data_IF_149334700033
#
_entry.id   IF_149334700033
#
_cell.length_a   1.000
_cell.length_b   1.000
_cell.length_c   1.000
_cell.angle_alpha   90.00
_cell.angle_beta   90.00
_cell.angle_gamma   90.00
#
_symmetry.space_group_name_H-M   'P 1'
#
loop_
_entity.id
_entity.type
_entity.pdbx_description
1 polymer ?
#
# COMPACT_ATOMS: atom_id res chain seq x y z
N UNK A 1 9.48 32.47 -0.43
CA UNK A 1 10.20 32.10 0.78
C UNK A 1 10.54 30.27 0.70
N UNK A 2 11.38 29.70 1.59
CA UNK A 2 10.80 28.21 1.19
C UNK A 2 9.85 27.81 2.58
N UNK A 3 9.44 26.39 1.58
CA UNK A 3 8.93 25.70 2.42
C UNK A 3 9.19 25.06 3.06
N UNK A 4 8.78 24.99 4.46
CA UNK A 4 8.84 24.09 6.24
C UNK A 4 9.19 22.92 5.88
N UNK A 5 7.94 22.38 4.72
CA UNK A 5 7.62 20.53 4.79
C UNK A 5 6.95 20.30 3.12
N UNK A 6 7.97 19.69 2.61
CA UNK A 6 7.42 19.08 0.60
C UNK A 6 7.42 17.49 1.19
N UNK A 7 5.79 17.31 1.10
CA UNK A 7 5.05 15.78 0.80
C UNK A 7 5.73 15.70 -0.51
N UNK A 8 6.23 14.27 -0.82
CA UNK A 8 6.18 13.63 -2.35
C UNK A 8 5.46 12.44 -2.30
N UNK A 9 3.94 12.63 -3.31
CA UNK A 9 3.64 11.58 -2.98
C UNK A 9 1.91 12.07 -2.37
N UNK A 10 0.73 12.31 -2.87
CA UNK A 10 -0.71 12.47 -2.23
C UNK A 10 -1.81 11.15 -1.97
N UNK A 11 -0.87 9.72 -1.71
CA UNK A 11 -1.37 8.54 -1.62
C UNK A 11 -2.03 8.82 -0.12
N UNK A 12 -2.51 7.71 0.62
CA UNK A 12 -2.85 7.63 2.49
C UNK A 12 -2.15 7.99 2.93
N UNK A 13 -0.53 7.72 2.97
CA UNK A 13 0.21 8.44 4.00
C UNK A 13 0.67 9.91 3.49
N UNK A 14 0.59 10.44 2.68
CA UNK A 14 0.86 11.74 2.25
C UNK A 14 0.09 12.75 2.85
N UNK A 15 -1.47 12.23 1.58
CA UNK A 15 -2.48 12.85 2.54
C UNK A 15 -2.90 13.04 3.72
N UNK A 16 -3.08 12.03 4.93
CA UNK A 16 -2.83 11.99 6.07
C UNK A 16 -1.46 12.37 6.61
N UNK A 17 -0.94 12.42 5.96
CA UNK A 17 0.35 13.56 7.07
C UNK A 17 0.27 15.17 6.76
N UNK A 18 -0.56 15.70 5.68
CA UNK A 18 -0.82 17.08 5.13
C UNK A 18 -1.96 17.40 5.83
N UNK A 19 -2.81 16.45 5.90
CA UNK A 19 -4.02 16.88 6.58
C UNK A 19 -3.69 17.27 8.21
N UNK A 20 -3.04 16.23 8.61
CA UNK A 20 -2.52 16.53 10.43
C UNK A 20 -1.62 17.71 10.50
N UNK A 21 -1.12 18.10 10.03
CA UNK A 21 0.06 19.30 10.31
C UNK A 21 -0.21 20.52 10.56
N UNK A 22 0.21 20.54 11.46
CA UNK A 22 -0.25 22.01 12.15
C UNK A 22 -0.57 23.82 10.70
N UNK A 23 -0.98 24.22 10.79
CA UNK A 23 -1.21 25.63 9.99
C UNK A 23 0.03 26.94 9.72
N UNK A 24 0.61 25.95 11.17
CA UNK A 24 2.23 27.26 11.15
C UNK A 24 3.06 27.10 10.20
N UNK A 25 2.78 25.81 9.93
CA UNK A 25 3.91 25.79 8.72
C UNK A 25 3.23 25.36 7.19
N UNK A 26 4.43 25.95 6.69
CA UNK A 26 4.13 26.03 4.95
C UNK A 26 4.42 25.19 4.42
N UNK A 27 3.16 24.05 4.00
CA UNK A 27 3.86 22.68 3.61
C UNK A 27 3.41 22.54 1.59
N UNK A 28 4.35 22.07 1.41
CA UNK A 28 3.90 21.76 -0.34
C UNK A 28 3.84 20.32 -0.33
N UNK A 29 2.50 20.02 -1.12
CA UNK A 29 2.37 18.55 -1.45
C UNK A 29 2.56 18.40 -2.82
N UNK A 30 3.44 17.52 -3.47
CA UNK A 30 3.05 17.05 -4.74
C UNK A 30 3.21 15.54 -5.13
N UNK A 31 2.09 15.51 -6.59
CA UNK A 31 1.40 14.11 -6.67
C UNK A 31 1.90 14.16 -8.29
N UNK A 32 2.58 13.15 -8.88
CA UNK A 32 2.28 13.01 -9.84
C UNK A 32 1.14 13.29 -10.93
N UNK A 33 -0.03 12.42 -10.38
CA UNK A 33 -1.79 12.04 -10.65
C UNK A 33 -2.05 13.59 -10.25
N UNK A 34 -3.36 13.46 -10.75
CA UNK A 34 -4.47 14.48 -10.58
C UNK A 34 -5.35 13.93 -9.92
N UNK A 35 -5.42 14.46 -8.52
CA UNK A 35 -6.26 13.36 -7.41
C UNK A 35 -7.39 14.53 -7.10
N UNK A 36 -7.12 15.57 -7.28
CA UNK A 36 -8.30 17.10 -7.39
C UNK A 36 -9.80 16.49 -8.47
N UNK A 37 -9.20 16.54 -9.64
CA UNK A 37 -9.79 17.08 -11.23
C UNK A 37 -9.34 15.49 -11.76
N UNK A 38 -9.57 14.42 -11.48
CA UNK A 38 -8.76 13.50 -12.63
C UNK A 38 -9.39 12.64 -13.69
N UNK A 39 -8.44 13.00 -14.72
CA UNK A 39 -9.14 12.87 -15.95
C UNK A 39 -9.63 10.93 -16.27
N UNK A 40 -10.68 11.25 -17.19
CA UNK A 40 -10.86 9.63 -17.52
C UNK A 40 -9.73 8.90 -18.07
N UNK A 41 -9.48 7.26 -17.67
CA UNK A 41 -8.52 6.66 -18.06
C UNK A 41 -7.18 6.90 -17.37
N UNK A 42 -7.12 8.51 -15.96
CA UNK A 42 -5.66 7.91 -15.51
C UNK A 42 -5.02 6.85 -15.15
N UNK A 43 -3.94 6.86 -14.96
CA UNK A 43 -3.49 5.71 -14.40
C UNK A 43 -3.60 5.32 -12.72
N UNK A 44 -4.45 4.51 -12.31
CA UNK A 44 -4.48 4.19 -10.83
C UNK A 44 -3.61 3.38 -10.12
N UNK A 45 -3.81 3.89 -8.91
CA UNK A 45 -2.47 2.77 -8.16
C UNK A 45 -2.95 1.40 -8.47
N UNK A 46 -2.58 -0.04 -8.86
CA UNK A 46 -2.63 -1.00 -8.92
C UNK A 46 -3.15 -1.60 -7.12
N UNK A 47 -4.08 -2.30 -7.22
CA UNK A 47 -4.63 -2.36 -5.59
C UNK A 47 -5.84 -3.07 -6.08
N UNK A 48 -5.74 -4.49 -4.93
CA UNK A 48 -6.84 -5.08 -4.91
C UNK A 48 -8.16 -4.18 -4.15
N UNK A 49 -7.95 -3.18 -3.75
CA UNK A 49 -9.02 -2.06 -2.89
C UNK A 49 -9.58 -3.14 -1.80
N UNK A 50 -8.96 -3.16 -1.36
CA UNK A 50 -9.70 -3.91 0.43
C UNK A 50 -8.96 -2.99 1.62
N UNK A 51 -9.72 -2.82 2.19
CA UNK A 51 -9.54 -1.63 3.17
C UNK A 51 -9.66 -2.99 4.41
N UNK A 52 -8.48 -3.24 5.07
CA UNK A 52 -8.36 -3.95 6.18
C UNK A 52 -9.13 -3.52 7.07
N UNK A 53 -9.56 -4.92 8.58
CA UNK A 53 -9.61 -4.26 9.61
C UNK A 53 -8.89 -2.92 10.37
N UNK A 54 -7.55 -3.42 10.69
CA UNK A 54 -6.31 -2.32 10.77
C UNK A 54 -6.43 -0.65 10.69
N UNK A 55 -7.03 -0.82 8.90
CA UNK A 55 -7.14 0.55 8.49
C UNK A 55 -8.39 1.14 8.67
N UNK A 56 -9.56 0.16 8.51
CA UNK A 56 -10.87 0.66 9.59
C UNK A 56 -10.59 1.27 10.55
N UNK A 57 -10.35 1.15 11.53
CA UNK A 57 -9.77 1.09 13.13
C UNK A 57 -9.00 2.43 13.05
N UNK A 58 -8.51 2.67 12.56
CA UNK A 58 -6.98 3.68 12.49
C UNK A 58 -8.21 5.09 11.60
N UNK A 59 -8.69 5.13 10.90
CA UNK A 59 -9.69 5.77 9.89
C UNK A 59 -10.86 5.84 10.87
N UNK A 60 -11.59 5.11 11.58
CA UNK A 60 -12.40 5.57 12.93
C UNK A 60 -11.92 5.86 14.22
N UNK A 61 -10.92 6.00 14.28
CA UNK A 61 -10.13 6.74 15.79
C UNK A 61 -9.55 8.42 15.20
N UNK A 62 -9.70 8.75 14.09
CA UNK A 62 -9.47 9.62 13.29
C UNK A 62 -10.68 10.51 13.06
N UNK A 63 -12.01 10.14 13.21
CA UNK A 63 -13.44 10.30 13.14
C UNK A 63 -14.14 10.33 11.69
N UNK A 64 -13.03 9.43 11.00
CA UNK A 64 -13.40 9.22 9.72
C UNK A 64 -14.37 8.20 9.09
N UNK A 65 -15.48 8.21 8.65
CA UNK A 65 -16.23 7.21 8.06
C UNK A 65 -15.67 7.31 6.13
N UNK A 66 -15.43 6.26 5.75
CA UNK A 66 -15.31 5.73 4.20
C UNK A 66 -17.24 6.28 3.62
N UNK A 67 -17.14 7.38 2.66
CA UNK A 67 -18.37 7.27 2.05
C UNK A 67 -18.75 6.43 1.17
N UNK A 68 -19.83 6.31 1.31
CA UNK A 68 -20.55 5.15 0.45
C UNK A 68 -20.59 5.15 -1.15
N UNK A 69 -19.67 6.55 -1.79
CA UNK A 69 -19.39 6.44 -2.92
C UNK A 69 -17.95 6.41 -3.15
N UNK A 70 -17.12 5.91 -1.95
CA UNK A 70 -15.89 5.13 -2.48
C UNK A 70 -15.56 3.83 -2.20
N UNK A 71 -17.25 3.08 -1.63
CA UNK A 71 -17.29 1.61 -1.92
C UNK A 71 -17.79 0.81 -2.92
N UNK A 72 -17.49 -0.38 -3.44
CA UNK A 72 -17.91 -0.73 -4.19
C UNK A 72 -18.44 -2.27 -4.22
N UNK A 73 -19.46 -2.51 -4.98
CA UNK A 73 -19.96 -3.61 -4.32
C UNK A 73 -18.79 -5.07 -5.18
N UNK A 74 -18.62 -6.18 -4.10
CA UNK A 74 -19.99 -6.40 -2.65
C UNK A 74 -18.90 -5.97 -1.98
N UNK A 75 -19.08 -6.10 -0.38
CA UNK A 75 -18.72 -6.63 0.73
C UNK A 75 -17.96 -7.57 0.56
N UNK A 76 -16.39 -7.60 1.63
CA UNK A 76 -16.14 -8.72 1.83
C UNK A 76 -16.36 -9.78 2.94
N UNK A 77 -16.74 -10.39 3.48
CA UNK A 77 -16.69 -10.97 5.01
C UNK A 77 -15.59 -12.21 5.42
N UNK A 78 -15.55 -12.96 4.63
CA UNK A 78 -14.84 -14.12 4.23
C UNK A 78 -13.61 -14.16 3.77
N UNK A 79 -12.50 -14.90 4.07
CA UNK A 79 -11.24 -15.48 3.41
C UNK A 79 -11.32 -16.82 2.63
N UNK A 80 -11.64 -16.87 1.48
CA UNK A 80 -11.12 -18.45 1.10
C UNK A 80 -9.62 -18.54 0.70
N UNK A 81 -9.19 -19.35 1.58
CA UNK A 81 -8.07 -19.76 1.38
C UNK A 81 -7.97 -21.08 0.82
N UNK A 82 -7.20 -21.00 -0.49
CA UNK A 82 -6.71 -22.04 -1.33
C UNK A 82 -4.96 -22.40 -1.10
N UNK A 83 -4.92 -23.75 -1.29
CA UNK A 83 -3.18 -23.93 -0.68
C UNK A 83 -3.55 -25.29 -1.60
N UNK A 84 -2.66 -24.91 -2.89
CA UNK A 84 -2.60 -25.68 -3.89
C UNK A 84 -1.10 -26.71 -3.76
N UNK A 85 -0.30 -26.15 -3.12
CA UNK A 85 0.90 -27.02 -2.38
C UNK A 85 0.45 -27.79 -1.35
N UNK A 86 -0.30 -27.95 -0.75
CA UNK A 86 -1.38 -28.85 0.16
C UNK A 86 -2.40 -29.73 -0.55
N UNK A 87 -2.78 -29.15 -1.34
CA UNK A 87 -4.33 -29.58 -1.63
C UNK A 87 -5.28 -29.17 -0.60
N UNK A 88 -5.19 -28.08 0.18
CA UNK A 88 -6.68 -27.42 1.02
C UNK A 88 -7.08 -26.80 0.85
N UNK A 89 -8.13 -26.55 1.49
CA UNK A 89 -8.96 -25.09 1.30
C UNK A 89 -9.74 -24.63 2.45
N UNK A 90 -9.51 -23.78 2.84
CA UNK A 90 -10.18 -23.07 4.80
C UNK A 90 -11.13 -21.69 3.86
N UNK A 91 -11.77 -21.65 5.16
CA UNK A 91 -12.67 -20.24 5.21
C UNK A 91 -12.10 -19.30 6.77
N UNK A 92 -12.04 -18.23 6.26
CA UNK A 92 -11.81 -17.99 7.87
C UNK A 92 -12.47 -16.26 7.84
N UNK A 93 -12.71 -16.01 8.92
CA UNK A 93 -13.85 -14.61 8.90
C UNK A 93 -12.94 -13.55 9.06
N UNK A 94 -13.03 -12.49 8.27
CA UNK A 94 -12.51 -10.89 8.18
C UNK A 94 -12.99 -9.92 7.61
N UNK A 95 -12.91 -8.99 8.34
CA UNK A 95 -14.55 -8.24 7.35
C UNK A 95 -13.41 -7.08 6.33
N UNK A 96 -13.42 -6.95 5.30
CA UNK A 96 -12.94 -5.86 4.19
C UNK A 96 -13.76 -5.69 4.10
N UNK A 97 -13.47 -3.52 3.87
CA UNK A 97 -14.64 -2.37 2.65
C UNK A 97 -14.08 -3.21 1.75
N UNK A 98 -14.80 -3.61 0.73
CA UNK A 98 -14.20 -3.26 -1.24
C UNK A 98 -14.23 -1.86 -1.42
N UNK A 99 -13.54 -1.48 -1.79
CA UNK A 99 -13.46 0.19 -2.16
C UNK A 99 -13.15 0.23 -3.52
N UNK A 100 -13.33 1.15 -4.33
CA UNK A 100 -12.17 1.75 -5.29
C UNK A 100 -11.38 2.45 -5.17
N UNK A 101 -10.17 1.89 -5.59
CA UNK A 101 -8.53 2.93 -4.56
C UNK A 101 -8.79 4.41 -5.62
N UNK A 102 -8.94 4.44 -6.40
CA UNK A 102 -9.06 5.72 -7.38
C UNK A 102 -10.10 6.52 -6.19
N UNK A 103 -11.11 7.10 -6.21
CA UNK A 103 -12.27 7.18 -5.19
C UNK A 103 -11.85 7.28 -3.65
N UNK A 104 -10.55 6.14 -3.23
CA UNK A 104 -10.38 6.56 -2.28
C UNK A 104 -9.35 7.40 -1.65
N UNK A 105 -8.44 7.15 -2.63
CA UNK A 105 -7.21 8.32 -2.70
C UNK A 105 -7.68 9.82 -3.15
N UNK A 106 -8.33 9.69 -3.78
CA UNK A 106 -9.69 11.36 -4.19
C UNK A 106 -10.06 11.84 -2.68
N UNK A 107 -11.07 10.98 -1.83
CA UNK A 107 -11.46 11.37 -0.79
C UNK A 107 -10.30 11.72 0.42
N UNK A 108 -9.36 10.21 0.59
CA UNK A 108 -8.17 11.36 1.22
C UNK A 108 -7.59 12.73 0.93
N UNK A 109 -7.17 13.28 0.03
CA UNK A 109 -6.91 14.45 -0.68
C UNK A 109 -8.21 15.22 -0.38
N UNK A 110 -9.30 15.49 -0.26
CA UNK A 110 -10.47 16.45 0.21
C UNK A 110 -10.47 16.24 1.00
N UNK A 111 -9.76 16.34 1.85
CA UNK A 111 -9.58 16.10 3.44
C UNK A 111 -8.34 17.29 4.12
N UNK A 112 -7.79 17.21 2.85
CA UNK A 112 -6.58 17.86 2.89
C UNK A 112 -7.20 20.16 3.20
N UNK A 113 -6.51 19.82 4.10
CA UNK A 113 -7.13 21.91 4.86
C UNK A 113 -6.14 22.77 3.58
N UNK A 114 -6.97 23.58 3.02
CA UNK A 114 -6.51 24.72 1.97
C UNK A 114 -5.51 25.74 2.33
N UNK A 115 -4.48 25.64 3.51
CA UNK A 115 -3.27 25.99 3.50
C UNK A 115 -2.24 25.74 3.46
N UNK A 116 -2.76 24.23 2.68
CA UNK A 116 -1.59 23.36 2.40
C UNK A 116 -1.44 23.69 0.72
N UNK A 117 -0.53 24.18 0.47
CA UNK A 117 -0.21 23.91 -1.22
C UNK A 117 0.18 22.63 -2.08
N UNK A 118 -1.16 22.28 -2.67
CA UNK A 118 -1.54 21.43 -3.81
C UNK A 118 -0.65 21.37 -4.77
N UNK A 119 0.39 20.95 -5.27
CA UNK A 119 1.05 20.63 -6.61
C UNK A 119 0.21 19.26 -7.30
N UNK A 120 -0.69 18.84 -8.23
CA UNK A 120 -1.36 18.21 -8.75
C UNK A 120 -0.28 18.15 -10.41
N UNK A 121 -0.21 16.30 -10.87
CA UNK A 121 0.32 16.72 -11.93
C UNK A 121 2.18 16.62 -11.90
N UNK A 122 2.56 16.70 -10.77
CA UNK A 122 4.00 17.39 -10.88
C UNK A 122 4.63 16.17 -9.84
N UNK A 123 5.48 15.93 -11.15
CA UNK A 123 6.51 15.09 -10.83
C UNK A 123 7.81 14.95 -10.28
N UNK A 124 7.88 14.81 -8.79
CA UNK A 124 9.48 14.82 -8.40
C UNK A 124 10.41 14.03 -8.85
N UNK A 125 11.37 14.59 -9.44
CA UNK A 125 13.12 14.45 -10.23
C UNK A 125 14.07 13.95 -9.38
N UNK A 126 14.10 15.12 -8.94
CA UNK A 126 15.94 15.11 -8.03
C UNK A 126 15.64 15.74 -6.69
N UNK A 127 16.82 16.21 -5.67
CA UNK A 127 17.01 16.64 -4.71
C UNK A 127 17.94 16.69 -4.58
N UNK A 128 18.71 18.12 -4.29
CA UNK A 128 20.14 18.18 -3.45
C UNK A 128 20.73 19.03 -2.24
N UNK A 129 21.28 18.09 -1.31
CA UNK A 129 21.08 18.96 0.15
C UNK A 129 21.44 20.48 -0.19
N UNK A 130 21.09 21.04 0.91
CA UNK A 130 21.78 22.09 1.11
C UNK A 130 21.61 22.42 2.91
N UNK A 131 22.16 23.29 3.18
CA UNK A 131 22.63 23.79 4.65
C UNK A 131 21.57 24.08 5.95
N UNK A 132 20.23 24.03 4.92
CA UNK A 132 19.54 24.14 6.22
C UNK A 132 17.93 22.81 5.42
N UNK A 133 18.35 21.80 4.84
CA UNK A 133 17.54 20.91 3.97
C UNK A 133 17.69 21.03 3.09
N UNK A 134 16.53 20.85 1.79
CA UNK A 134 17.00 20.48 0.51
C UNK A 134 16.19 21.63 -0.71
N UNK A 135 17.12 21.18 -1.58
CA UNK A 135 16.00 21.81 -3.06
C UNK A 135 15.95 20.64 -3.32
N UNK A 136 14.47 20.68 -3.92
CA UNK A 136 13.49 19.84 -4.86
C UNK A 136 13.30 19.90 -6.23
N UNK A 137 13.47 19.00 -7.15
CA UNK A 137 13.14 20.11 -8.32
C UNK A 137 12.02 19.25 -9.16
N UNK A 138 10.71 19.03 -9.30
CA UNK A 138 9.97 18.58 -9.84
C UNK A 138 9.50 19.23 -11.34
N UNK A 139 8.89 18.25 -12.23
CA UNK A 139 8.29 18.61 -13.55
C UNK A 139 6.54 18.59 -13.19
N UNK A 140 6.33 19.84 -14.27
CA UNK A 140 5.17 20.16 -14.05
C UNK A 140 4.58 21.07 -15.74
N UNK A 141 3.86 20.24 -16.71
CA UNK A 141 3.10 20.99 -17.71
C UNK A 141 5.01 20.69 -18.60
N UNK A 142 5.45 19.80 -18.43
CA UNK A 142 7.05 19.72 -19.06
C UNK A 142 8.14 20.74 -18.52
N UNK A 143 7.66 21.38 -18.29
CA UNK A 143 8.82 22.44 -17.26
C UNK A 143 9.07 22.24 -15.64
N UNK A 144 10.92 22.69 -15.87
CA UNK A 144 10.92 22.23 -14.75
C UNK A 144 11.31 23.19 -13.32
N UNK A 145 10.25 22.68 -12.21
CA UNK A 145 10.59 24.07 -11.27
C UNK A 145 11.36 23.34 -9.67
N UNK A 146 11.97 24.54 -9.37
CA UNK A 146 12.90 24.35 -8.13
C UNK A 146 12.08 24.42 -6.82
N UNK A 147 12.36 24.01 -5.58
CA UNK A 147 11.94 24.42 -4.14
C UNK A 147 12.47 23.89 -3.07
N UNK A 148 12.57 25.09 -2.46
CA UNK A 148 13.90 25.03 -1.13
C UNK A 148 12.99 24.60 0.03
N UNK A 149 12.61 23.53 0.82
CA UNK A 149 12.74 22.95 1.73
C UNK A 149 13.35 22.14 3.34
N UNK A 150 12.93 22.86 4.20
CA UNK A 150 13.68 22.49 5.37
C UNK A 150 13.08 21.16 5.69
N UNK A 151 12.62 20.41 6.07
CA UNK A 151 11.97 18.79 5.73
C UNK A 151 11.60 18.15 4.16
N UNK A 152 12.15 16.83 4.35
CA UNK A 152 11.37 16.64 3.17
C UNK A 152 10.44 15.44 3.51
N UNK A 153 9.58 14.72 2.87
CA UNK A 153 8.99 13.86 3.27
C UNK A 153 8.33 12.78 2.17
N UNK A 154 9.56 11.56 1.97
CA UNK A 154 9.04 10.64 1.36
C UNK A 154 7.24 9.83 1.40
N UNK A 155 6.50 9.94 0.83
CA UNK A 155 5.49 9.39 0.49
C UNK A 155 5.18 8.76 -0.75
N UNK A 156 5.87 8.42 -1.61
CA UNK A 156 5.84 8.56 -3.00
C UNK A 156 5.54 6.47 -3.21
N UNK A 157 5.38 5.70 -2.37
CA UNK A 157 5.63 4.42 -1.90
C UNK A 157 6.50 3.43 -2.32
N UNK A 158 6.69 2.26 -2.81
CA UNK A 158 6.70 1.38 -2.75
C UNK A 158 8.47 1.47 -4.03
N UNK A 159 8.06 2.37 -4.74
CA UNK A 159 9.33 2.69 -5.93
C UNK A 159 9.40 3.99 -6.05
N UNK A 160 9.74 4.48 -4.26
CA UNK A 160 10.26 5.68 -3.81
C UNK A 160 11.27 6.33 -4.23
N UNK A 161 11.14 7.02 -5.40
CA UNK A 161 12.08 8.07 -6.24
C UNK A 161 12.97 8.59 -5.15
N UNK A 162 12.49 9.01 -4.05
CA UNK A 162 13.09 10.17 -3.10
C UNK A 162 14.11 8.94 -2.23
N UNK A 163 13.31 7.93 -1.90
CA UNK A 163 14.25 6.86 -1.19
C UNK A 163 15.76 6.15 -1.83
N UNK A 164 15.21 6.06 -3.21
CA UNK A 164 16.12 5.01 -4.17
C UNK A 164 17.63 6.34 -4.19
N UNK A 165 17.31 7.73 -4.33
CA UNK A 165 17.98 8.85 -4.29
C UNK A 165 19.15 8.64 -2.87
N UNK A 166 18.48 8.73 -2.03
CA UNK A 166 19.24 9.13 -0.80
C UNK A 166 19.53 7.77 0.27
N UNK A 167 19.15 6.40 -0.41
CA UNK A 167 19.06 5.47 0.66
C UNK A 167 19.18 4.56 -0.21
N UNK A 168 19.65 4.07 -1.33
CA UNK A 168 19.78 3.27 -2.40
C UNK A 168 20.01 1.99 -2.36
N UNK A 169 20.23 1.12 -1.12
CA UNK A 169 20.15 -0.15 -0.66
C UNK A 169 18.91 -0.81 0.16
N UNK A 170 18.60 -1.91 -0.01
CA UNK A 170 17.35 -2.45 0.19
C UNK A 170 17.67 -3.54 0.91
N UNK A 171 18.36 -3.12 2.14
CA UNK A 171 18.92 -4.34 3.17
C UNK A 171 17.59 -4.25 3.72
N UNK A 172 17.13 -6.16 4.36
CA UNK A 172 16.11 -6.14 4.79
C UNK A 172 14.63 -5.89 4.31
N UNK A 173 14.42 -5.53 3.31
CA UNK A 173 13.19 -5.57 2.23
C UNK A 173 13.47 -6.64 0.90
N UNK A 174 12.67 -7.44 0.81
CA UNK A 174 12.14 -8.14 -0.44
C UNK A 174 11.33 -7.51 -1.75
N UNK A 175 11.48 -7.18 -2.79
CA UNK A 175 10.71 -6.25 -3.36
C UNK A 175 9.92 -7.64 -4.73
N UNK A 176 8.51 -6.91 -4.74
CA UNK A 176 7.64 -7.90 -5.85
C UNK A 176 7.70 -7.05 -6.86
N UNK A 177 6.98 -7.49 -8.20
CA UNK A 177 5.95 -7.32 -9.12
C UNK A 177 4.73 -7.53 -8.37
N UNK A 178 3.64 -7.10 -8.57
CA UNK A 178 2.38 -7.58 -8.77
C UNK A 178 1.71 -7.28 -10.44
N UNK A 179 1.35 -8.89 -10.43
CA UNK A 179 0.56 -8.39 -11.69
C UNK A 179 -0.80 -8.30 -11.74
N UNK A 180 -2.01 -7.84 -11.97
CA UNK A 180 -3.31 -8.30 -11.88
C UNK A 180 -4.00 -7.76 -12.56
N UNK A 181 -4.46 -8.73 -13.24
CA UNK A 181 -5.89 -8.71 -14.38
C UNK A 181 -7.33 -8.62 -14.24
N UNK A 182 -8.07 -7.94 -14.67
CA UNK A 182 -9.76 -7.78 -14.70
C UNK A 182 -10.29 -8.76 -15.59
N UNK A 183 -11.03 -9.56 -14.81
CA UNK A 183 -12.06 -10.08 -16.16
C UNK A 183 -13.56 -9.54 -15.72
N UNK A 184 -14.29 -10.06 -17.09
CA UNK A 184 -15.70 -10.53 -16.86
C UNK A 184 -16.36 -11.57 -16.64
N UNK A 185 -17.33 -11.93 -15.46
CA UNK A 185 -17.49 -12.81 -14.89
C UNK A 185 -19.30 -12.80 -14.54
N UNK A 186 -19.94 -14.12 -14.56
CA UNK A 186 -20.77 -14.30 -14.32
C UNK A 186 -21.00 -15.02 -12.49
N UNK A 187 -19.86 -15.57 -12.49
CA UNK A 187 -19.43 -15.75 -11.20
C UNK A 187 -19.79 -15.14 -10.03
N UNK A 188 -20.73 -15.76 -8.88
CA UNK A 188 -20.75 -14.76 -7.29
C UNK A 188 -19.47 -15.21 -6.22
N UNK A 189 -18.22 -14.57 -6.03
CA UNK A 189 -17.78 -14.41 -5.45
C UNK A 189 -18.16 -14.01 -4.22
N UNK A 190 -18.12 -14.01 -2.90
CA UNK A 190 -18.83 -13.51 -1.72
C UNK A 190 -17.84 -13.53 -0.85
N UNK A 191 -16.42 -13.65 -1.24
CA UNK A 191 -15.54 -13.80 -0.79
C UNK A 191 -14.21 -13.21 -1.44
N UNK A 192 -12.87 -13.00 -0.51
CA UNK A 192 -11.52 -12.70 -0.64
C UNK A 192 -10.69 -14.13 -1.09
N UNK A 193 -10.11 -14.07 -2.14
CA UNK A 193 -10.04 -15.84 -2.31
C UNK A 193 -8.12 -15.30 -2.14
N UNK A 194 -7.55 -15.85 -1.31
CA UNK A 194 -6.09 -16.30 -0.93
C UNK A 194 -5.96 -16.78 -1.12
N UNK A 195 -4.38 -17.40 -2.52
CA UNK A 195 -3.91 -18.35 -2.57
C UNK A 195 -2.63 -18.47 -2.88
N UNK A 196 -2.17 -19.87 -2.57
CA UNK A 196 -1.00 -20.16 -1.98
C UNK A 196 -0.74 -21.29 -2.73
N UNK A 197 0.24 -21.09 -3.68
CA UNK A 197 1.26 -21.62 -4.54
C UNK A 197 2.57 -21.18 -4.72
N UNK A 198 3.62 -22.17 -3.85
CA UNK A 198 4.89 -22.46 -4.07
C UNK A 198 5.41 -22.42 -5.95
N UNK A 199 4.86 -22.83 -6.48
CA UNK A 199 5.70 -22.39 -7.74
C UNK A 199 5.17 -21.32 -8.89
N UNK A 200 3.85 -20.85 -8.09
CA UNK A 200 3.94 -19.37 -8.99
C UNK A 200 4.62 -18.10 -8.35
N UNK A 201 4.63 -18.35 -6.80
CA UNK A 201 5.29 -17.00 -5.92
C UNK A 201 5.90 -18.07 -4.42
N UNK A 202 6.86 -16.92 -3.76
CA UNK A 202 7.21 -17.27 -2.41
C UNK A 202 6.34 -16.67 -1.29
N UNK A 203 5.24 -15.39 -2.32
CA UNK A 203 4.57 -14.84 -1.62
C UNK A 203 3.07 -15.42 -1.45
N UNK A 204 2.17 -14.84 -2.03
CA UNK A 204 0.29 -15.15 -2.40
C UNK A 204 -0.26 -14.93 -3.45
N UNK A 205 -1.25 -15.15 -4.08
CA UNK A 205 -2.24 -14.65 -4.86
C UNK A 205 -3.29 -14.59 -4.64
N UNK A 206 -4.28 -13.49 -5.16
CA UNK A 206 -5.37 -13.06 -4.88
C UNK A 206 -7.20 -13.38 -6.25
N UNK A 207 -7.65 -13.28 -5.38
CA UNK A 207 -9.39 -13.32 -6.49
C UNK A 207 -9.83 -12.40 -5.52
N UNK A 208 -10.28 -11.15 -5.95
CA UNK A 208 -11.05 -10.44 -5.43
C UNK A 208 -12.39 -10.07 -6.55
N UNK A 209 -13.98 -10.11 -6.16
CA UNK A 209 -14.98 -9.78 -7.11
C UNK A 209 -15.00 -8.18 -6.18
N UNK A 210 -15.32 -7.45 -7.82
CA UNK A 210 -15.80 -6.00 -8.14
C UNK A 210 -16.27 -5.54 -9.05
N UNK A 211 -17.99 -4.88 -8.63
CA UNK A 211 -18.73 -4.28 -9.03
C UNK A 211 -18.87 -5.15 -10.17
N UNK A 212 -19.09 -6.42 -10.06
CA UNK A 212 -19.57 -7.54 -11.19
C UNK A 212 -18.25 -8.30 -11.72
N UNK A 213 -17.15 -7.83 -11.42
CA UNK A 213 -15.77 -8.08 -12.46
C UNK A 213 -15.08 -9.09 -11.37
N UNK A 214 -14.19 -10.19 -11.81
CA UNK A 214 -13.18 -10.78 -11.26
C UNK A 214 -11.58 -10.19 -11.08
N UNK A 215 -11.14 -10.15 -10.13
CA UNK A 215 -9.31 -9.01 -10.43
C UNK A 215 -8.87 -10.29 -9.80
N UNK A 216 -7.94 -11.04 -10.60
CA UNK A 216 -7.26 -12.16 -10.05
C UNK A 216 -5.70 -11.35 -10.45
N UNK A 217 -4.97 -11.49 -8.90
CA UNK A 217 -3.27 -10.93 -8.96
C UNK A 217 -2.64 -11.55 -8.01
N UNK A 218 -0.88 -11.37 -8.71
CA UNK A 218 -0.04 -12.19 -7.72
C UNK A 218 0.59 -11.49 -7.44
N UNK A 219 1.68 -11.66 -6.06
CA UNK A 219 2.78 -10.57 -5.97
C UNK A 219 3.77 -11.71 -6.49
N UNK A 220 4.67 -11.45 -7.17
CA UNK A 220 5.44 -12.34 -8.21
C UNK A 220 7.13 -11.83 -7.76
N UNK A 221 8.06 -12.62 -7.75
CA UNK A 221 9.50 -12.28 -7.79
C UNK A 221 9.53 -11.21 -9.18
N UNK A 222 10.62 -10.46 -9.30
CA UNK A 222 10.69 -9.29 -10.70
C UNK A 222 11.99 -10.10 -11.38
N UNK A 223 11.57 -11.21 -11.80
CA UNK A 223 12.24 -12.02 -12.74
C UNK A 223 11.77 -12.18 -14.06
N UNK A 224 12.12 -12.72 -14.66
CA UNK A 224 11.79 -12.73 -16.62
C UNK A 224 10.75 -13.96 -16.48
N UNK A 225 10.46 -15.14 -15.60
CA UNK A 225 9.38 -15.93 -15.58
C UNK A 225 7.82 -15.48 -14.66
N UNK A 226 8.08 -13.80 -14.02
CA UNK A 226 6.49 -13.78 -13.83
C UNK A 226 5.27 -13.31 -14.35
N UNK A 227 5.58 -13.14 -15.91
CA UNK A 227 4.60 -13.53 -16.63
C UNK A 227 3.83 -14.80 -16.75
N UNK A 228 5.13 -15.82 -17.43
CA UNK A 228 4.60 -16.97 -17.32
C UNK A 228 3.85 -17.75 -16.28
N UNK A 229 4.64 -17.08 -14.93
CA UNK A 229 4.09 -17.89 -13.70
C UNK A 229 2.53 -17.27 -13.07
N UNK A 230 2.50 -16.00 -13.62
CA UNK A 230 0.94 -15.47 -13.97
C UNK A 230 0.33 -16.19 -14.49
N UNK A 231 0.39 -16.85 -15.79
CA UNK A 231 -0.29 -17.36 -16.79
C UNK A 231 -0.53 -18.76 -16.21
N UNK A 232 0.74 -19.56 -15.66
CA UNK A 232 0.12 -20.44 -15.00
C UNK A 232 -0.77 -20.62 -13.49
N UNK A 233 -0.67 -20.00 -12.67
CA UNK A 233 -1.47 -19.21 -12.02
C UNK A 233 -2.96 -19.73 -12.82
N UNK A 234 -3.35 -18.82 -13.92
CA UNK A 234 -4.70 -18.64 -14.37
C UNK A 234 -5.32 -19.77 -14.81
N UNK A 235 -4.53 -20.85 -15.53
CA UNK A 235 -4.43 -22.30 -15.44
C UNK A 235 -4.76 -22.77 -14.55
N UNK A 236 -4.65 -22.89 -13.24
CA UNK A 236 -4.68 -23.22 -12.32
C UNK A 236 -5.62 -23.32 -11.66
N UNK A 237 -6.23 -22.15 -12.26
CA UNK A 237 -7.36 -21.74 -11.26
C UNK A 237 -8.93 -21.91 -11.90
N UNK A 238 -8.40 -22.09 -13.82
CA UNK A 238 -9.67 -22.85 -13.85
C UNK A 238 -9.61 -24.10 -13.80
N UNK A 239 -8.80 -25.04 -13.68
CA UNK A 239 -8.73 -26.09 -13.15
C UNK A 239 -9.14 -26.37 -11.96
N UNK A 240 -9.08 -25.80 -11.26
CA UNK A 240 -9.60 -25.43 -9.90
C UNK A 240 -10.87 -25.34 -10.33
N UNK A 241 -12.03 -24.75 -10.93
CA UNK A 241 -13.08 -24.50 -11.44
C UNK A 241 -13.88 -23.01 -11.14
N UNK A 242 -12.64 -22.03 -11.63
CA UNK A 242 -13.27 -20.85 -11.59
C UNK A 242 -13.06 -20.25 -12.98
N UNK A 243 -14.17 -19.60 -13.21
CA UNK A 243 -14.68 -18.94 -14.74
C UNK A 243 -14.34 -17.69 -14.93
N UNK A 244 -13.42 -17.13 -15.94
CA UNK A 244 -13.75 -16.05 -16.27
C UNK A 244 -13.36 -15.64 -17.65
N UNK A 245 -14.22 -14.40 -18.22
CA UNK A 245 -14.42 -14.67 -19.69
C UNK A 245 -13.13 -13.25 -19.98
N UNK A 246 -13.49 -12.52 -20.91
CA UNK A 246 -12.78 -11.64 -21.55
C UNK A 246 -11.75 -10.27 -20.34
N UNK A 247 -10.57 -10.59 -20.49
CA UNK A 247 -9.68 -9.70 -20.21
C UNK A 247 -10.02 -8.24 -20.40
N UNK A 248 -10.47 -7.29 -19.48
CA UNK A 248 -10.55 -5.92 -19.70
C UNK A 248 -9.48 -5.31 -19.57
N UNK A 249 -8.83 -5.54 -18.51
CA UNK A 249 -7.25 -4.61 -18.24
C UNK A 249 -6.37 -5.42 -17.22
N UNK A 250 -4.90 -5.02 -17.74
CA UNK A 250 -3.97 -5.51 -17.04
C UNK A 250 -3.57 -4.20 -15.95
N UNK A 251 -2.91 -4.62 -15.12
CA UNK A 251 -2.19 -3.37 -14.08
C UNK A 251 -0.82 -4.22 -13.89
N UNK A 252 0.08 -3.22 -12.99
CA UNK A 252 1.09 -3.40 -12.10
C UNK A 252 1.55 -2.70 -11.15
N UNK A 253 2.36 -3.31 -10.11
CA UNK A 253 2.64 -2.22 -9.53
C UNK A 253 3.90 -3.11 -8.73
N UNK A 254 5.07 -2.09 -8.14
CA UNK A 254 5.86 -2.82 -7.26
C UNK A 254 5.04 -2.78 -5.63
N UNK A 255 6.02 -3.84 -4.88
CA UNK A 255 5.33 -4.00 -3.78
C UNK A 255 6.77 -4.52 -2.92
N UNK A 256 6.41 -3.99 -1.65
CA UNK A 256 7.69 -4.17 -0.84
C UNK A 256 6.70 -5.38 0.26
N UNK A 257 8.26 -5.94 0.59
CA UNK A 257 8.16 -7.20 1.72
C UNK A 257 9.21 -6.99 2.96
N UNK A 258 8.68 -6.29 3.96
CA UNK A 258 9.99 -6.00 4.97
C UNK A 258 10.41 -8.15 6.07
N UNK A 259 11.92 -7.66 5.74
CA UNK A 259 12.20 -9.13 6.03
C UNK A 259 13.06 -9.21 7.43
N UNK A 260 13.34 -8.00 7.60
CA UNK A 260 13.85 -7.53 8.92
C UNK A 260 13.40 -5.88 9.46
N UNK A 261 13.75 -5.62 10.49
CA UNK A 261 13.96 -4.09 10.83
C UNK A 261 14.64 -3.28 10.40
N UNK A 262 15.61 -3.59 9.95
CA UNK A 262 16.30 -2.80 8.98
C UNK A 262 15.78 -2.73 7.44
N UNK A 263 15.04 -3.17 7.29
CA UNK A 263 14.33 -2.95 5.87
C UNK A 263 12.78 -1.75 5.72
N UNK A 264 13.15 -0.85 7.45
CA UNK A 264 12.31 -0.12 7.87
C UNK A 264 13.22 0.81 7.35
N UNK A 265 13.20 2.40 6.66
CA UNK A 265 14.09 3.58 6.91
C UNK A 265 12.97 4.79 7.37
N UNK A 266 13.43 5.43 8.01
CA UNK A 266 12.78 6.29 8.43
C UNK A 266 12.93 8.21 7.83
N UNK A 267 14.39 8.01 7.62
CA UNK A 267 14.71 9.23 7.15
C UNK A 267 16.26 9.68 8.08
N UNK A 268 16.17 11.14 7.75
CA UNK A 268 17.20 11.60 8.61
C UNK A 268 16.91 12.96 9.32
N UNK A 269 18.10 14.12 9.41
CA UNK A 269 17.45 14.98 10.57
C UNK A 269 16.73 16.27 9.55
N UNK A 270 16.78 16.13 8.44
CA UNK A 270 16.03 16.93 7.34
C UNK A 270 15.19 15.96 6.51
N UNK A 271 15.09 15.11 6.24
CA UNK A 271 14.06 13.98 5.69
C UNK A 271 13.39 13.01 6.42
N UNK A 272 12.38 12.80 6.27
CA UNK A 272 11.86 11.83 6.93
C UNK A 272 10.97 10.39 5.71
N UNK A 273 10.72 9.38 5.50
CA UNK A 273 9.83 8.58 5.31
C UNK A 273 8.89 7.67 5.46
N UNK A 274 7.53 7.77 4.90
CA UNK A 274 6.06 7.18 5.44
C UNK A 274 5.95 6.40 4.48
N UNK A 275 4.63 5.31 4.85
CA UNK A 275 4.42 4.22 4.05
C UNK A 275 5.19 3.20 3.73
N UNK A 276 4.91 3.17 2.68
CA UNK A 276 5.60 2.10 1.82
C UNK A 276 7.11 2.39 1.45
N UNK A 277 7.02 3.53 0.97
CA UNK A 277 8.61 4.29 0.90
C UNK A 277 9.55 3.95 1.82
N UNK A 278 8.79 4.03 3.57
CA UNK A 278 9.79 3.62 4.07
C UNK A 278 9.39 2.44 4.37
N UNK A 279 9.56 1.74 3.71
CA UNK A 279 9.25 0.06 4.27
C UNK A 279 7.99 -0.21 5.00
N UNK A 280 6.84 0.23 5.37
CA UNK A 280 5.69 0.17 6.30
C UNK A 280 4.45 -0.21 5.37
N UNK A 281 4.65 -1.89 5.53
CA UNK A 281 3.83 -2.74 4.83
C UNK A 281 4.03 -4.44 6.05
N UNK A 282 1.99 -4.84 5.87
CA UNK A 282 2.34 -6.08 6.02
C UNK A 282 3.14 -7.22 5.63
N UNK A 283 4.16 -7.69 6.32
CA UNK A 283 4.92 -8.90 5.88
C UNK A 283 4.06 -10.14 5.52
N UNK A 284 2.99 -10.49 6.14
CA UNK A 284 2.54 -11.58 6.00
C UNK A 284 0.62 -11.45 4.76
N UNK A 285 0.29 -10.05 4.33
CA UNK A 285 -0.80 -9.37 4.04
C UNK A 285 -0.44 -8.74 2.54
N UNK A 286 0.42 -7.98 2.69
CA UNK A 286 0.55 -6.87 2.07
C UNK A 286 -0.33 -5.57 1.78
N UNK A 287 -0.74 -5.84 2.92
CA UNK A 287 -1.71 -4.84 3.38
C UNK A 287 -1.05 -3.56 4.58
N UNK A 288 -1.32 -2.47 3.44
CA UNK A 288 -0.12 -1.21 3.45
C UNK A 288 -1.21 0.10 4.24
N UNK A 289 -2.10 0.08 3.55
CA UNK A 289 -3.33 1.54 4.27
C UNK A 289 -3.33 1.89 5.08
N UNK A 290 -2.89 0.92 6.37
CA UNK A 290 -3.38 1.11 8.01
C UNK A 290 -1.43 1.79 8.55
N UNK A 291 -1.03 0.75 7.90
CA UNK A 291 0.33 1.32 8.09
C UNK A 291 0.94 2.73 7.51
N UNK A 292 0.45 3.13 6.22
CA UNK A 292 0.19 4.68 5.86
C UNK A 292 -0.09 5.32 6.86
N UNK A 293 -1.39 4.93 6.88
CA UNK A 293 -1.97 6.08 7.94
C UNK A 293 -1.35 6.50 9.11
N UNK A 294 -0.95 5.20 9.86
CA UNK A 294 -0.27 5.59 11.22
C UNK A 294 1.10 5.68 11.09
N UNK A 295 1.79 5.53 10.68
CA UNK A 295 3.09 6.39 10.07
C UNK A 295 3.14 8.06 9.70
N UNK A 296 1.91 8.09 9.02
CA UNK A 296 1.85 9.75 8.74
C UNK A 296 1.51 10.43 9.95
N UNK A 297 0.36 9.56 10.73
CA UNK A 297 -0.14 10.19 12.23
C UNK A 297 1.63 10.47 13.08
N UNK A 298 2.22 9.39 13.70
CA UNK A 298 3.06 9.45 14.35
C UNK A 298 4.20 10.39 13.66
N UNK A 299 4.55 10.72 12.42
CA UNK A 299 5.40 12.08 11.12
C UNK A 299 4.62 13.13 12.04
N UNK A 300 3.64 13.22 11.77
CA UNK A 300 2.79 14.72 12.57
C UNK A 300 2.92 15.27 13.67
N UNK A 301 2.14 13.85 14.39
CA UNK A 301 2.82 14.18 16.26
C UNK A 301 3.96 14.66 16.37
N UNK A 302 5.23 14.26 15.69
CA UNK A 302 6.68 14.65 16.13
C UNK A 302 6.67 15.95 15.01
N UNK A 303 6.37 16.14 13.85
CA UNK A 303 6.71 17.75 13.48
C UNK A 303 6.02 18.47 14.35
N UNK A 304 4.64 18.62 14.37
CA UNK A 304 3.70 19.30 15.00
C UNK A 304 4.41 19.52 16.69
N UNK A 305 5.04 19.39 16.84
CA UNK A 305 6.06 19.52 18.26
C UNK A 305 6.58 20.10 18.20
N UNK A 306 7.53 20.59 16.95
CA UNK A 306 8.95 21.31 16.58
C UNK A 306 9.36 20.36 15.56
N UNK A 307 10.12 21.32 14.05
CA UNK A 307 10.91 20.74 13.21
C UNK A 307 12.58 20.01 13.66
N UNK A 308 12.70 20.80 14.45
CA UNK A 308 14.41 20.61 15.40
C UNK A 308 13.90 19.19 16.77
N UNK A 309 14.63 18.28 16.15
CA UNK A 309 14.51 16.75 16.70
C UNK A 309 13.12 15.75 16.54
N UNK A 310 12.68 16.33 15.79
CA UNK A 310 11.41 15.92 14.64
C UNK A 310 11.51 13.92 14.67
N UNK A 311 12.73 13.97 14.23
CA UNK A 311 13.50 12.36 13.54
C UNK A 311 13.61 11.63 15.15
N UNK A 312 14.32 12.26 15.83
CA UNK A 312 14.01 11.29 17.30
C UNK A 312 12.82 11.21 17.77
N UNK A 313 11.84 11.88 17.92
CA UNK A 313 10.09 11.72 18.32
C UNK A 313 9.54 10.69 17.55
N UNK A 314 9.94 10.61 16.08
CA UNK A 314 9.45 10.23 15.24
C UNK A 314 9.60 8.28 14.95
N UNK A 315 10.89 8.23 15.40
CA UNK A 315 11.54 6.92 15.92
C UNK A 315 10.81 6.16 17.04
N UNK A 316 10.77 7.40 17.88
CA UNK A 316 9.99 6.62 19.16
C UNK A 316 8.08 6.62 19.09
N UNK A 317 8.30 7.50 18.63
CA UNK A 317 6.38 7.29 18.23
C UNK A 317 5.89 6.36 17.10
N UNK A 318 7.03 5.59 16.56
CA UNK A 318 7.63 4.21 15.37
C UNK A 318 7.74 2.90 16.52
N UNK A 319 7.61 2.90 17.13
CA UNK A 319 8.14 1.67 18.29
C UNK A 319 7.58 0.62 18.48
N UNK A 320 5.92 1.08 18.15
CA UNK A 320 4.66 0.53 18.43
C UNK A 320 4.32 -0.17 17.29
N UNK A 321 4.50 0.53 15.91
CA UNK A 321 4.07 0.03 14.49
C UNK A 321 5.86 -0.85 14.01
N UNK A 322 6.85 -0.58 14.09
CA UNK A 322 7.98 -1.62 14.31
C UNK A 322 7.60 -2.70 14.94
N UNK A 323 7.31 -2.85 15.48
CA UNK A 323 6.99 -4.15 16.44
C UNK A 323 5.73 -5.08 16.22
N UNK A 324 4.94 -4.27 15.72
CA UNK A 324 3.46 -5.23 14.98
C UNK A 324 3.95 -5.76 13.55
N UNK A 325 5.03 -5.16 12.91
CA UNK A 325 5.35 -5.82 11.62
C UNK A 325 6.36 -6.88 11.94
N UNK A 326 7.06 -6.99 12.82
CA UNK A 326 8.11 -7.91 13.38
C UNK A 326 6.90 -9.02 13.97
N UNK A 327 6.06 -8.70 14.53
CA UNK A 327 4.95 -9.83 14.89
C UNK A 327 4.22 -10.23 13.91
N UNK A 328 3.99 -9.69 12.45
CA UNK A 328 3.19 -10.15 11.64
C UNK A 328 4.26 -10.95 10.62
N UNK A 329 5.62 -10.71 10.87
CA UNK A 329 6.94 -11.14 10.50
C UNK A 329 7.13 -12.90 10.82
N UNK A 330 7.12 -12.91 12.17
CA UNK A 330 6.37 -14.61 12.31
C UNK A 330 5.37 -15.19 12.39
N UNK A 331 4.15 -14.59 11.92
CA UNK A 331 3.04 -15.37 11.40
C UNK A 331 3.09 -15.41 9.73
N UNK A 332 3.89 -14.44 9.05
CA UNK A 332 4.49 -14.42 7.61
C UNK A 332 5.42 -15.92 7.64
N UNK A 333 6.00 -16.16 8.33
CA UNK A 333 7.02 -17.44 8.59
C UNK A 333 6.07 -18.88 8.45
N UNK A 334 4.91 -19.07 8.90
CA UNK A 334 3.77 -19.70 9.42
C UNK A 334 3.39 -20.35 7.93
N UNK A 335 2.89 -18.84 7.57
CA UNK A 335 2.03 -18.77 6.66
C UNK A 335 2.37 -19.45 4.86
N UNK A 336 4.23 -18.78 5.26
CA UNK A 336 4.57 -19.01 3.53
C UNK A 336 5.53 -20.55 3.41
N UNK A 337 5.21 -20.91 4.96
CA UNK A 337 6.08 -22.72 4.77
C UNK A 337 5.31 -23.56 4.72
N UNK A 338 5.44 -24.09 3.30
CA UNK A 338 4.22 -24.91 2.87
C UNK A 338 3.81 -26.16 3.81
N UNK A 339 4.94 -26.76 5.15
CA UNK A 339 4.60 -27.68 5.82
C UNK A 339 3.88 -26.54 7.07
N UNK A 340 4.06 -26.06 7.45
CA UNK A 340 3.53 -25.07 8.71
C UNK A 340 2.06 -25.00 8.36
N UNK A 341 2.23 -24.20 7.46
CA UNK A 341 0.71 -23.91 6.42
C UNK A 341 -0.33 -24.81 6.34
N UNK A 342 0.50 -26.14 6.02
CA UNK A 342 -0.37 -27.35 5.92
C UNK A 342 -0.84 -27.60 7.49
N UNK A 343 -0.14 -28.27 8.26
CA UNK A 343 -0.48 -28.66 9.26
C UNK A 343 -1.48 -27.44 10.16
N UNK A 344 -1.56 -25.62 10.16
CA UNK A 344 -2.28 -24.78 10.76
C UNK A 344 -3.57 -25.15 10.16
N UNK A 345 -3.41 -25.59 8.41
CA UNK A 345 -4.66 -25.43 7.66
C UNK A 345 -5.72 -26.68 8.50
N UNK A 346 -4.73 -27.74 8.31
CA UNK A 346 -5.42 -29.31 8.79
C UNK A 346 -6.44 -29.50 9.92
N UNK A 347 -5.75 -28.84 11.27
CA UNK A 347 -6.44 -28.28 12.85
C UNK A 347 -7.43 -27.20 12.53
N UNK A 348 -7.68 -27.08 11.06
CA UNK A 348 -9.11 -26.34 11.52
C UNK A 348 -9.01 -24.95 12.61
N UNK A 349 -7.84 -24.79 12.91
CA UNK A 349 -7.68 -23.27 14.17
C UNK A 349 -8.21 -22.13 13.04
N UNK A 350 -8.91 -21.46 14.00
CA UNK A 350 -10.19 -19.93 13.50
C UNK A 350 -10.71 -19.89 11.96
N UNK A 351 -10.80 -21.34 11.11
CA UNK A 351 -11.64 -21.79 10.51
C UNK A 351 -13.02 -21.79 10.43
N UNK A 352 -13.54 -21.07 9.39
CA UNK A 352 -15.11 -21.11 9.60
C UNK A 352 -15.50 -21.91 8.58
N UNK A 353 -16.79 -22.44 9.06
CA UNK A 353 -17.88 -23.26 8.01
C UNK A 353 -19.03 -22.33 7.38
N UNK A 354 -18.89 -22.42 6.11
CA UNK A 354 -20.10 -22.23 5.17
C UNK A 354 -21.23 -22.79 5.15
N UNK A 355 -22.46 -22.47 5.67
CA UNK A 355 -23.61 -22.86 5.67
C UNK A 355 -24.29 -22.99 4.60
N UNK A 356 -24.21 -24.41 3.79
CA UNK A 356 -24.92 -24.58 2.33
C UNK A 356 -26.44 -23.76 2.25
#
# INVERSE_FOLDING_TARGET
MPYDIAIIGAGPAGATLARLLDKRYKVLLLDKRDLMEPEEGERTKCCGGLLAPDAQEVLGRMGLAVPAGVLVDRQLFLVRTIDFDNHLERYYQRFYLNMDRKRFDEWMVSLIPPHVDMGMKCRFTALSERSEGYEIAFIHQNRIYTERVRVMVAADGAWSNVRRQVFPELEGIRRYITIQEWYETQEDIPYYGAIFDSTVTDFYSWIIAKDGRMIIGSALEPDREARSKFEKLKGELRDFGYFFGKRIKREGAYLLRPLSASGIITGNDHMALVGEAAGFISPSSAEGISYAIRSAIALADSLNQGIEGFQYRYRQNLKSLKRNIMLKRIKSTAMYNKTLRGLIMRSGILSTDIME
#
